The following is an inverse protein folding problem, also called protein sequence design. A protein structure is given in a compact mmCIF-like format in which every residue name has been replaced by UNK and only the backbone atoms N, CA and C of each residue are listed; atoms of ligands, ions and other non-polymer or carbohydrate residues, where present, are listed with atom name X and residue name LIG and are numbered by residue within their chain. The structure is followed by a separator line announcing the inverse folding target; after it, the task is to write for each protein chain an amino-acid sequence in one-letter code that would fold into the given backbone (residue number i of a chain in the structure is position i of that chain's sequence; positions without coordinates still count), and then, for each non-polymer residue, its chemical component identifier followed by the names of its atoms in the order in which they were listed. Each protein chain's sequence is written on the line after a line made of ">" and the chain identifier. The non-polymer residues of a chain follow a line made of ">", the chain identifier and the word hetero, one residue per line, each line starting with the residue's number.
data_IF_071709728812
#
_entry.id   IF_071709728812
#
_cell.length_a   1.000
_cell.length_b   1.000
_cell.length_c   1.000
_cell.angle_alpha   90.00
_cell.angle_beta   90.00
_cell.angle_gamma   90.00
#
_symmetry.space_group_name_H-M   'P 1'
#
loop_
_entity.id
_entity.type
_entity.pdbx_description
1 polymer ?
#
# COMPACT_ATOMS: atom_id res chain seq x y z
N UNK A 1 34.47 26.43 1.49
CA UNK A 1 33.64 25.51 1.38
C UNK A 1 32.26 26.47 0.97
N UNK A 2 32.05 25.98 -0.63
CA UNK A 2 31.00 26.81 -1.05
C UNK A 2 29.65 25.37 -0.35
N UNK A 3 28.45 26.16 0.04
CA UNK A 3 27.57 26.10 0.85
C UNK A 3 26.62 24.73 0.14
N UNK A 4 26.83 24.90 -1.16
CA UNK A 4 26.32 23.75 -2.29
C UNK A 4 27.49 22.31 -2.08
N UNK A 5 28.03 21.99 -0.74
CA UNK A 5 28.73 21.14 -0.16
C UNK A 5 27.90 20.29 1.18
N UNK A 6 27.00 20.70 1.19
CA UNK A 6 26.31 20.22 2.11
C UNK A 6 25.82 18.93 1.94
N UNK A 7 25.26 17.47 3.03
CA UNK A 7 24.39 16.47 2.41
C UNK A 7 22.87 16.90 2.06
N UNK A 8 22.50 17.19 1.06
CA UNK A 8 21.34 17.23 0.42
C UNK A 8 20.29 16.16 1.16
N UNK A 9 19.16 16.36 1.78
CA UNK A 9 18.17 15.38 2.00
C UNK A 9 17.94 14.42 1.27
N UNK A 10 18.26 12.92 1.40
CA UNK A 10 17.68 11.98 0.70
C UNK A 10 16.41 11.39 0.90
N UNK A 11 15.90 11.05 1.91
CA UNK A 11 14.76 10.87 2.49
C UNK A 11 13.67 10.32 1.58
N UNK A 12 13.72 11.46 0.63
CA UNK A 12 12.68 10.88 -0.36
C UNK A 12 12.69 9.50 -1.26
N UNK A 13 14.25 9.48 -1.50
CA UNK A 13 14.82 8.20 -2.02
C UNK A 13 14.36 6.49 -1.68
N UNK A 14 14.88 6.68 -0.59
CA UNK A 14 14.48 5.97 0.55
C UNK A 14 12.93 5.57 0.93
N UNK A 15 12.05 6.32 0.50
CA UNK A 15 10.59 6.36 0.84
C UNK A 15 10.18 5.60 -0.75
N UNK A 16 10.69 6.49 -1.47
CA UNK A 16 10.36 5.98 -3.02
C UNK A 16 10.36 4.25 -3.50
N UNK A 17 11.03 3.75 -2.70
CA UNK A 17 12.10 2.36 -2.36
C UNK A 17 11.01 1.68 -1.91
N UNK A 18 10.36 2.12 -0.30
CA UNK A 18 9.14 1.71 0.24
C UNK A 18 8.38 1.22 -0.68
N UNK A 19 7.53 2.62 -0.97
CA UNK A 19 6.52 2.65 -2.01
C UNK A 19 6.56 1.33 -3.44
N UNK A 20 7.73 1.13 -4.05
CA UNK A 20 7.61 0.46 -4.62
C UNK A 20 7.54 -1.08 -4.81
N UNK A 21 8.21 -1.64 -3.12
CA UNK A 21 8.35 -2.60 -2.81
C UNK A 21 6.92 -3.15 -2.18
N UNK A 22 5.98 -1.75 -1.63
CA UNK A 22 4.84 -2.10 -1.75
C UNK A 22 3.66 -2.80 -2.29
N UNK A 23 3.81 -1.67 -3.48
CA UNK A 23 3.01 -1.88 -4.70
C UNK A 23 3.24 -3.10 -5.75
N UNK A 24 5.10 -3.36 -5.21
CA UNK A 24 4.96 -4.93 -5.83
C UNK A 24 4.32 -6.05 -5.47
N UNK A 25 4.29 -5.93 -3.63
CA UNK A 25 3.70 -6.63 -3.01
C UNK A 25 2.21 -7.04 -3.34
N UNK A 26 1.52 -5.84 -3.28
CA UNK A 26 -0.27 -5.77 -3.39
C UNK A 26 -0.11 -6.11 -4.57
N UNK A 27 0.40 -6.04 -5.63
CA UNK A 27 0.18 -6.45 -7.27
C UNK A 27 0.29 -7.72 -7.07
N UNK A 28 1.02 -8.56 -6.61
CA UNK A 28 1.51 -10.42 -6.42
C UNK A 28 0.02 -10.45 -5.73
N UNK A 29 0.18 -9.86 -4.71
CA UNK A 29 -1.06 -10.70 -3.70
C UNK A 29 -2.86 -10.38 -4.66
N UNK A 30 -2.76 -9.31 -5.44
CA UNK A 30 -3.89 -9.04 -5.84
C UNK A 30 -4.45 -9.82 -7.34
N UNK A 31 -3.27 -10.57 -7.78
CA UNK A 31 -2.94 -11.40 -8.67
C UNK A 31 -3.42 -12.64 -8.12
N UNK A 32 -2.87 -13.04 -7.27
CA UNK A 32 -2.85 -14.45 -6.49
C UNK A 32 -4.56 -14.42 -5.86
N UNK A 33 -5.51 -13.55 -5.48
CA UNK A 33 -6.59 -13.82 -5.38
C UNK A 33 -7.40 -13.60 -6.43
N UNK A 34 -6.77 -12.70 -8.05
CA UNK A 34 -7.84 -13.30 -8.74
C UNK A 34 -8.05 -14.64 -9.59
N UNK A 35 -6.39 -15.44 -9.48
CA UNK A 35 -5.72 -16.45 -9.49
C UNK A 35 -6.51 -17.45 -8.58
N UNK A 36 -7.10 -17.15 -7.22
CA UNK A 36 -7.85 -18.14 -6.43
C UNK A 36 -9.22 -17.69 -7.13
N UNK A 37 -9.99 -16.97 -7.00
CA UNK A 37 -11.44 -16.55 -7.63
C UNK A 37 -11.48 -17.71 -8.91
N UNK A 38 -10.26 -17.47 -9.65
CA UNK A 38 -10.73 -18.13 -10.87
C UNK A 38 -10.65 -19.92 -10.61
N UNK A 39 -9.75 -20.10 -9.95
CA UNK A 39 -10.21 -21.49 -9.56
C UNK A 39 -11.31 -21.99 -8.36
N UNK A 40 -12.01 -21.23 -7.61
CA UNK A 40 -12.98 -21.30 -7.40
C UNK A 40 -14.23 -21.63 -8.47
N UNK A 41 -14.23 -20.24 -9.64
CA UNK A 41 -15.19 -20.35 -10.24
C UNK A 41 -15.17 -21.69 -11.61
N UNK A 42 -13.96 -22.15 -11.61
CA UNK A 42 -14.55 -23.58 -12.59
C UNK A 42 -14.87 -24.41 -11.33
N UNK A 43 -15.11 -24.37 -10.31
CA UNK A 43 -15.94 -25.90 -9.18
C UNK A 43 -17.34 -26.11 -9.73
N UNK A 44 -17.66 -27.12 -10.19
CA UNK A 44 -19.14 -27.56 -10.02
C UNK A 44 -19.49 -27.23 -8.85
N UNK A 45 -20.51 -27.12 -8.87
CA UNK A 45 -21.53 -27.30 -7.84
C UNK A 45 -22.42 -28.07 -7.61
N UNK A 46 -22.74 -28.77 -6.79
CA UNK A 46 -23.69 -30.11 -6.42
C UNK A 46 -24.87 -28.96 -5.92
N UNK A 47 -25.91 -29.35 -6.19
CA UNK A 47 -27.15 -28.64 -5.60
C UNK A 47 -27.98 -30.19 -4.93
N UNK A 48 -27.71 -30.05 -3.24
CA UNK A 48 -28.00 -31.00 -2.28
C UNK A 48 -29.70 -31.51 -3.27
N UNK A 49 -30.06 -32.34 -3.88
CA UNK A 49 -31.09 -33.21 -4.64
C UNK A 49 -31.70 -33.48 -3.51
N UNK A 50 -32.52 -32.56 -2.78
CA UNK A 50 -33.51 -33.30 -1.79
C UNK A 50 -34.75 -33.86 -2.80
N UNK A 51 -34.29 -35.56 -3.05
CA UNK A 51 -35.33 -36.66 -3.30
C UNK A 51 -35.95 -36.75 -2.03
N UNK A 52 -37.41 -36.19 -2.44
CA UNK A 52 -38.37 -36.65 -1.46
C UNK A 52 -38.39 -38.52 -1.71
N UNK A 53 -37.47 -39.00 -0.66
CA UNK A 53 -37.06 -40.55 -0.38
C UNK A 53 -39.05 -40.46 0.25
N UNK A 54 -39.12 -41.84 -1.03
CA UNK A 54 -40.66 -42.55 -0.24
C UNK A 54 -40.20 -44.04 -0.23
N UNK A 55 -39.51 -43.66 1.68
CA UNK A 55 -39.18 -45.31 2.08
C UNK A 55 -38.65 -46.74 1.37
N UNK A 56 -37.17 -46.52 1.84
CA UNK A 56 -36.39 -47.79 1.88
C UNK A 56 -35.90 -48.43 0.92
N UNK A 57 -34.41 -47.84 1.34
CA UNK A 57 -32.93 -48.83 1.10
C UNK A 57 -31.95 -47.84 1.95
N UNK A 58 -31.60 -48.47 2.87
CA UNK A 58 -30.04 -47.87 3.37
C UNK A 58 -29.14 -48.78 2.06
N UNK A 59 -28.48 -47.50 1.52
CA UNK A 59 -27.15 -47.92 0.83
C UNK A 59 -26.31 -47.11 1.55
N UNK A 60 -25.24 -47.21 2.29
CA UNK A 60 -24.05 -46.77 2.77
C UNK A 60 -23.33 -46.43 1.91
N UNK A 61 -23.42 -45.42 1.18
CA UNK A 61 -22.63 -44.59 0.63
C UNK A 61 -21.94 -44.22 1.37
N UNK A 62 -20.55 -45.05 2.16
CA UNK A 62 -19.45 -43.93 2.73
C UNK A 62 -18.73 -43.78 0.97
N UNK A 63 -19.36 -42.75 0.25
CA UNK A 63 -18.33 -41.98 -0.26
C UNK A 63 -17.48 -41.03 0.73
N UNK A 64 -16.06 -40.95 0.47
CA UNK A 64 -15.29 -40.04 1.19
C UNK A 64 -15.77 -38.95 0.10
N UNK A 65 -16.68 -38.36 1.01
CA UNK A 65 -16.97 -36.74 0.26
C UNK A 65 -16.12 -35.92 0.50
N UNK A 66 -15.24 -35.29 -0.15
CA UNK A 66 -14.02 -34.36 0.58
C UNK A 66 -14.40 -33.65 1.37
N UNK A 67 -13.91 -32.84 2.08
CA UNK A 67 -14.63 -31.36 2.77
C UNK A 67 -14.63 -30.79 1.60
N UNK A 68 -15.37 -29.55 2.04
CA UNK A 68 -15.31 -28.09 0.75
C UNK A 68 -13.80 -27.16 0.89
N UNK A 69 -13.07 -27.81 2.78
CA UNK A 69 -12.36 -27.58 2.94
C UNK A 69 -11.21 -28.16 2.36
N UNK A 70 -11.37 -29.41 2.03
CA UNK A 70 -10.01 -30.09 1.47
C UNK A 70 -9.78 -29.78 0.22
N UNK A 71 -10.79 -28.87 -0.41
CA UNK A 71 -10.81 -29.11 -2.14
C UNK A 71 -9.96 -27.48 -2.53
N UNK A 72 -10.69 -26.05 -1.18
CA UNK A 72 -10.21 -24.86 -1.07
C UNK A 72 -8.84 -24.86 -0.70
N UNK A 73 -8.58 -25.48 0.79
CA UNK A 73 -7.39 -25.15 0.86
C UNK A 73 -5.96 -25.30 0.38
N UNK A 74 -5.98 -26.49 -0.58
CA UNK A 74 -5.04 -26.41 -1.20
C UNK A 74 -4.84 -25.32 -2.52
N UNK A 75 -6.23 -24.75 -2.75
CA UNK A 75 -6.01 -23.81 -4.20
C UNK A 75 -5.50 -22.12 -3.48
N UNK A 76 -5.89 -22.22 -1.91
CA UNK A 76 -6.09 -21.08 -1.47
C UNK A 76 -4.21 -20.69 -1.16
N UNK A 77 -3.49 -22.30 -0.66
CA UNK A 77 -2.50 -22.53 -0.70
C UNK A 77 -1.40 -22.19 -1.66
N UNK A 78 -2.35 -22.47 -3.18
CA UNK A 78 -1.31 -22.17 -4.07
C UNK A 78 -1.12 -21.21 -4.45
N UNK A 79 -1.83 -20.09 -4.45
CA UNK A 79 -1.99 -19.08 -4.78
C UNK A 79 -2.17 -17.57 -4.08
N UNK A 80 -2.73 -17.89 -2.84
CA UNK A 80 -2.39 -16.32 -2.08
C UNK A 80 -1.42 -17.00 -1.08
N UNK A 81 -0.96 -17.92 -0.19
CA UNK A 81 -0.10 -18.31 0.64
C UNK A 81 1.15 -18.71 -0.63
N UNK A 82 1.14 -18.63 -1.61
CA UNK A 82 2.06 -19.18 -1.86
C UNK A 82 2.96 -17.75 -2.78
N UNK A 83 2.68 -16.57 -2.98
CA UNK A 83 3.23 -15.64 -2.79
C UNK A 83 4.56 -15.37 -2.29
N UNK A 84 5.80 -15.08 -2.96
CA UNK A 84 6.97 -14.94 -2.26
C UNK A 84 7.06 -14.34 -1.12
N UNK A 85 6.64 -12.90 -1.13
CA UNK A 85 6.67 -12.40 0.64
C UNK A 85 5.84 -13.02 1.78
N UNK A 86 4.85 -13.83 1.55
CA UNK A 86 3.75 -14.04 2.17
C UNK A 86 4.50 -15.17 3.93
N UNK A 87 6.03 -15.96 3.53
CA UNK A 87 6.04 -16.45 5.00
C UNK A 87 6.74 -15.53 5.72
N UNK A 88 7.26 -14.79 5.00
CA UNK A 88 8.39 -14.27 5.83
C UNK A 88 7.42 -12.98 6.70
N UNK A 89 6.32 -12.25 5.92
CA UNK A 89 5.78 -11.07 6.63
C UNK A 89 4.99 -11.72 6.87
N UNK A 90 3.63 -12.67 6.79
CA UNK A 90 2.37 -13.55 7.54
C UNK A 90 2.77 -14.61 8.10
N UNK A 91 3.29 -15.28 7.40
CA UNK A 91 3.92 -17.17 8.20
C UNK A 91 2.45 -17.33 8.99
N UNK A 92 1.28 -17.22 8.44
CA UNK A 92 0.21 -17.50 9.50
C UNK A 92 -0.13 -18.89 8.48
N UNK A 93 -1.32 -19.72 9.99
CA UNK A 93 -2.17 -20.82 9.18
C UNK A 93 -3.39 -20.07 8.08
N UNK A 94 -3.58 -21.36 7.30
CA UNK A 94 -4.79 -21.22 6.46
C UNK A 94 -5.97 -20.30 7.40
N UNK A 95 -5.94 -21.17 8.42
CA UNK A 95 -7.64 -20.73 8.68
C UNK A 95 -7.54 -19.13 9.52
N UNK A 96 -6.43 -18.62 9.61
CA UNK A 96 -5.76 -17.37 10.71
C UNK A 96 -6.19 -16.33 9.42
N UNK A 97 -5.46 -16.61 8.15
CA UNK A 97 -5.37 -16.08 7.08
C UNK A 97 -7.00 -15.91 6.55
N UNK A 98 -7.46 -17.07 6.23
CA UNK A 98 -8.35 -16.79 5.29
C UNK A 98 -9.61 -16.04 6.39
N UNK A 99 -9.52 -16.43 7.60
CA UNK A 99 -10.90 -15.59 8.76
C UNK A 99 -10.30 -14.13 8.30
N UNK A 100 -8.96 -13.86 8.85
CA UNK A 100 -8.62 -12.32 7.82
C UNK A 100 -9.03 -11.90 7.19
N UNK A 101 -8.43 -12.32 6.24
CA UNK A 101 -9.19 -12.23 4.21
C UNK A 101 -10.57 -12.02 4.29
N UNK A 102 -10.93 -13.30 4.71
CA UNK A 102 -12.61 -13.57 4.50
C UNK A 102 -13.87 -13.48 5.35
N UNK A 103 -13.39 -12.95 6.28
CA UNK A 103 -14.07 -12.99 7.93
C UNK A 103 -14.32 -14.33 8.48
N UNK A 104 -14.91 -14.57 9.78
CA UNK A 104 -14.59 -15.62 10.74
C UNK A 104 -15.93 -16.59 10.08
N UNK A 105 -17.18 -15.61 9.58
CA UNK A 105 -18.39 -16.18 9.05
C UNK A 105 -17.89 -17.45 7.92
N UNK A 106 -17.16 -16.93 6.94
CA UNK A 106 -16.42 -17.62 5.71
C UNK A 106 -15.51 -18.74 6.25
N UNK A 107 -14.75 -18.88 6.83
CA UNK A 107 -14.27 -19.72 7.60
C UNK A 107 -15.26 -20.88 8.15
N UNK A 108 -16.09 -20.48 8.84
CA UNK A 108 -16.95 -21.17 9.74
C UNK A 108 -18.02 -22.14 8.36
N UNK A 109 -18.42 -21.00 7.42
CA UNK A 109 -19.15 -21.89 6.30
C UNK A 109 -18.53 -22.83 5.69
N UNK A 110 -17.10 -22.67 5.80
CA UNK A 110 -16.34 -23.90 4.35
C UNK A 110 -15.47 -25.26 5.62
N UNK A 111 -15.49 -24.69 6.60
CA UNK A 111 -15.65 -25.87 7.89
C UNK A 111 -16.77 -26.66 7.96
N UNK A 112 -17.69 -26.54 8.22
CA UNK A 112 -19.27 -26.69 7.90
C UNK A 112 -20.07 -27.91 6.94
N UNK A 113 -19.00 -27.20 6.22
CA UNK A 113 -19.90 -27.85 4.66
C UNK A 113 -19.38 -28.71 4.23
N UNK A 114 -20.49 -29.82 3.83
CA UNK A 114 -20.13 -31.06 3.41
C UNK A 114 -19.72 -31.02 1.59
N UNK A 115 -20.94 -30.13 0.87
CA UNK A 115 -21.11 -30.36 -0.29
C UNK A 115 -20.65 -28.76 -0.59
N UNK A 116 -20.29 -28.75 -2.05
CA UNK A 116 -20.45 -27.43 -2.46
C UNK A 116 -21.05 -26.59 -3.56
N UNK A 117 -22.02 -26.08 -2.25
CA UNK A 117 -23.21 -25.65 -2.83
C UNK A 117 -23.25 -24.57 -3.66
N UNK A 118 -24.50 -24.00 -4.86
CA UNK A 118 -24.35 -22.71 -5.38
C UNK A 118 -23.93 -21.40 -4.12
N UNK A 119 -24.44 -21.45 -3.44
CA UNK A 119 -24.37 -20.45 -2.16
C UNK A 119 -23.13 -20.30 -1.59
N UNK A 120 -22.34 -21.12 -1.25
CA UNK A 120 -21.15 -20.92 -0.87
C UNK A 120 -20.02 -20.88 -2.25
N UNK A 121 -20.16 -20.98 -3.27
CA UNK A 121 -19.30 -20.62 -4.45
C UNK A 121 -19.39 -19.43 -4.45
N UNK A 122 -21.08 -18.71 -4.14
CA UNK A 122 -21.16 -17.41 -4.55
C UNK A 122 -20.66 -16.43 -3.19
N UNK A 123 -20.48 -17.18 -1.91
CA UNK A 123 -19.78 -16.04 -0.98
C UNK A 123 -18.83 -16.45 -0.68
N UNK A 124 -17.97 -17.52 -1.92
CA UNK A 124 -16.49 -17.24 -1.54
C UNK A 124 -15.96 -16.67 -2.59
N UNK A 125 -16.78 -16.35 -3.71
CA UNK A 125 -16.44 -15.34 -4.92
C UNK A 125 -16.76 -13.95 -4.21
N UNK A 126 -17.88 -13.48 -4.17
CA UNK A 126 -17.87 -12.19 -3.44
C UNK A 126 -17.12 -11.54 -2.17
N UNK A 127 -16.30 -12.71 -0.69
CA UNK A 127 -15.24 -12.59 -0.43
C UNK A 127 -13.76 -11.89 -0.88
N UNK A 128 -13.46 -12.99 -2.29
CA UNK A 128 -11.98 -13.04 -2.96
C UNK A 128 -12.78 -11.96 -4.19
N UNK A 129 -13.55 -11.26 -4.36
CA UNK A 129 -13.75 -9.88 -4.91
C UNK A 129 -13.61 -8.70 -4.68
N UNK A 130 -13.86 -9.07 -2.96
CA UNK A 130 -14.20 -7.79 -2.06
C UNK A 130 -12.48 -7.81 -1.51
N UNK A 131 -11.89 -8.68 -1.38
CA UNK A 131 -10.08 -8.46 -1.36
C UNK A 131 -9.70 -8.44 -2.17
N UNK A 132 -9.53 -8.55 -3.40
CA UNK A 132 -9.13 -7.78 -4.80
C UNK A 132 -9.67 -6.12 -5.05
N UNK A 133 -10.99 -5.82 -4.72
CA UNK A 133 -11.17 -4.47 -4.54
C UNK A 133 -10.30 -3.53 -3.75
N UNK A 134 -10.47 -4.06 -2.38
CA UNK A 134 -9.85 -3.48 -1.11
C UNK A 134 -8.29 -2.93 -1.82
N UNK A 135 -7.65 -3.98 -2.56
CA UNK A 135 -5.98 -3.75 -3.15
C UNK A 135 -6.28 -3.27 -4.32
N UNK A 136 -6.95 -3.13 -5.23
CA UNK A 136 -7.05 -2.10 -6.25
C UNK A 136 -7.03 -0.73 -5.83
N UNK A 137 -8.17 -0.13 -4.19
CA UNK A 137 -8.16 0.91 -3.78
C UNK A 137 -6.96 1.09 -3.05
N UNK A 138 -6.29 0.26 -2.55
CA UNK A 138 -5.12 0.45 -1.91
C UNK A 138 -4.19 0.61 -2.75
N UNK A 139 -3.75 0.28 -4.28
CA UNK A 139 -2.54 0.41 -5.37
C UNK A 139 -3.09 1.71 -5.70
N UNK A 140 -3.68 2.46 -5.63
CA UNK A 140 -4.37 3.75 -6.24
C UNK A 140 -3.92 4.75 -5.06
N UNK A 141 -4.18 4.70 -3.78
CA UNK A 141 -3.61 4.92 -2.68
C UNK A 141 -1.62 5.34 -3.23
N UNK A 142 -1.31 4.00 -3.36
CA UNK A 142 -0.11 3.80 -3.54
C UNK A 142 0.51 4.80 -4.63
N UNK A 143 -0.08 4.83 -5.72
CA UNK A 143 0.16 5.84 -6.80
C UNK A 143 0.32 6.92 -6.69
N UNK A 144 -0.30 7.46 -5.55
CA UNK A 144 -1.06 8.95 -5.19
C UNK A 144 0.12 9.56 -4.43
N UNK A 145 0.72 8.40 -3.73
CA UNK A 145 1.61 8.74 -2.57
C UNK A 145 3.02 8.35 -3.81
N UNK A 146 3.32 7.60 -4.67
CA UNK A 146 4.22 7.72 -5.26
C UNK A 146 4.94 8.71 -5.89
N UNK A 147 3.51 9.14 -6.81
CA UNK A 147 3.42 10.47 -7.40
C UNK A 147 3.68 11.72 -6.63
N UNK A 148 3.77 11.74 -5.72
CA UNK A 148 3.91 12.77 -4.48
C UNK A 148 5.70 13.10 -4.16
N UNK A 149 5.65 11.79 -4.02
CA UNK A 149 7.55 11.67 -4.01
C UNK A 149 7.98 12.29 -5.06
N UNK A 150 7.81 11.39 -6.36
CA UNK A 150 8.58 12.38 -7.84
C UNK A 150 8.30 13.83 -7.98
N UNK A 151 7.17 14.31 -7.42
CA UNK A 151 7.31 15.42 -7.58
C UNK A 151 7.61 16.12 -6.87
N UNK A 152 8.07 15.73 -5.67
CA UNK A 152 8.84 16.61 -4.35
C UNK A 152 10.62 16.22 -4.97
N UNK A 153 10.56 15.09 -4.84
CA UNK A 153 12.20 14.67 -5.73
C UNK A 153 12.56 15.50 -6.92
N UNK A 154 11.83 16.09 -7.82
CA UNK A 154 11.94 16.79 -9.31
C UNK A 154 11.93 18.55 -8.47
N UNK A 155 10.81 18.83 -7.31
CA UNK A 155 11.23 20.24 -6.79
C UNK A 155 12.24 20.04 -6.04
N UNK A 156 12.96 19.43 -5.52
CA UNK A 156 14.41 19.36 -4.62
C UNK A 156 15.38 19.48 -5.81
N UNK A 157 15.30 18.53 -6.72
CA UNK A 157 16.28 18.85 -8.15
C UNK A 157 16.44 20.24 -8.36
N UNK A 158 15.27 20.97 -8.83
CA UNK A 158 14.74 21.93 -9.33
C UNK A 158 15.81 23.48 -7.98
N UNK A 159 15.37 23.07 -6.81
CA UNK A 159 15.73 23.67 -6.03
C UNK A 159 16.88 23.94 -5.24
N UNK A 160 17.91 22.19 -5.67
CA UNK A 160 19.54 22.19 -5.59
C UNK A 160 19.73 23.06 -7.14
N UNK A 161 19.58 22.60 -8.13
CA UNK A 161 19.87 23.65 -9.64
C UNK A 161 20.11 25.25 -9.24
N UNK A 162 18.99 26.08 -9.13
CA UNK A 162 18.72 27.37 -8.80
C UNK A 162 19.88 27.43 -7.46
N UNK A 163 20.62 26.76 -6.16
CA UNK A 163 21.44 27.25 -5.13
C UNK A 163 22.40 27.24 -5.38
N UNK A 164 23.19 26.02 -6.74
CA UNK A 164 23.96 25.55 -7.24
C UNK A 164 24.44 27.19 -8.59
N UNK A 165 23.30 27.78 -9.15
CA UNK A 165 23.53 29.02 -9.60
C UNK A 165 23.90 29.95 -8.91
N UNK A 166 23.33 30.18 -7.65
CA UNK A 166 23.29 31.36 -6.94
C UNK A 166 24.69 31.15 -6.12
N UNK A 167 25.76 29.92 -6.08
CA UNK A 167 26.87 29.16 -5.43
C UNK A 167 28.01 30.32 -6.90
N UNK A 168 27.59 29.61 -8.24
CA UNK A 168 28.61 30.21 -8.83
C UNK A 168 28.65 31.64 -9.38
N UNK A 169 27.11 32.41 -8.91
CA UNK A 169 27.62 33.62 -9.48
C UNK A 169 28.41 34.62 -8.33
N UNK A 170 29.73 34.26 -8.26
CA UNK A 170 30.46 35.22 -7.00
C UNK A 170 29.97 36.77 -6.95
N UNK A 171 29.83 36.97 -6.26
CA UNK A 171 29.41 38.32 -5.61
C UNK A 171 30.71 39.61 -6.10
N UNK A 172 30.88 39.69 -7.36
CA UNK A 172 31.93 40.55 -7.88
C UNK A 172 31.28 42.32 -7.78
N UNK A 173 30.71 42.25 -6.75
CA UNK A 173 30.40 43.84 -6.77
C UNK A 173 28.98 43.94 -7.16
N UNK A 174 27.87 42.77 -7.46
CA UNK A 174 26.85 43.23 -8.21
C UNK A 174 26.27 44.54 -8.04
N UNK A 175 25.08 44.40 -9.29
CA UNK A 175 24.73 45.80 -9.12
C UNK A 175 23.52 45.97 -7.99
N UNK A 176 22.81 46.94 -7.99
CA UNK A 176 21.66 46.62 -6.91
C UNK A 176 20.69 45.66 -7.04
N UNK A 177 20.73 45.37 -8.82
CA UNK A 177 19.68 44.73 -9.78
C UNK A 177 19.80 43.11 -9.30
N UNK A 178 21.03 42.63 -9.42
CA UNK A 178 21.84 41.43 -9.07
C UNK A 178 21.29 40.46 -7.62
N UNK A 179 21.52 41.74 -7.08
CA UNK A 179 21.67 41.76 -5.35
C UNK A 179 19.73 41.42 -5.23
N UNK A 180 18.72 42.33 -5.85
CA UNK A 180 17.32 42.09 -6.38
C UNK A 180 16.83 40.78 -6.49
N UNK A 181 17.63 40.39 -7.84
CA UNK A 181 17.47 39.00 -8.46
C UNK A 181 17.68 37.71 -7.71
N UNK A 182 18.56 37.66 -6.90
CA UNK A 182 19.03 36.42 -5.74
C UNK A 182 17.95 36.76 -4.93
N UNK A 183 18.10 37.90 -4.13
CA UNK A 183 16.19 37.75 -2.64
C UNK A 183 15.32 37.17 -3.48
N UNK A 184 14.73 37.26 -5.05
CA UNK A 184 13.42 37.22 -5.31
C UNK A 184 13.76 35.46 -5.96
N UNK A 185 14.87 35.34 -6.19
CA UNK A 185 15.36 33.73 -6.48
C UNK A 185 14.81 33.19 -4.49
N UNK A 186 15.61 33.69 -4.09
CA UNK A 186 15.64 32.67 -2.33
C UNK A 186 14.36 32.74 -2.03
N UNK A 187 13.62 34.16 -1.92
CA UNK A 187 12.42 34.19 -1.57
C UNK A 187 11.43 33.12 -2.21
N UNK A 188 11.55 32.77 -3.34
CA UNK A 188 10.43 31.82 -3.99
C UNK A 188 11.03 30.51 -3.72
N UNK A 189 12.31 29.77 -3.77
CA UNK A 189 12.61 28.87 -3.50
C UNK A 189 11.64 28.57 -1.70
N UNK A 190 11.73 29.27 -0.64
CA UNK A 190 11.10 29.61 0.33
C UNK A 190 9.94 29.35 0.30
N UNK A 191 9.13 29.91 -0.31
CA UNK A 191 7.96 30.21 -0.42
C UNK A 191 7.42 28.87 -0.96
N UNK A 192 8.14 27.97 -2.10
CA UNK A 192 7.86 26.52 -2.93
C UNK A 192 8.05 25.58 -1.71
N UNK A 193 9.08 25.80 -0.88
CA UNK A 193 9.22 24.62 0.63
C UNK A 193 8.19 24.78 1.47
N UNK A 194 7.70 26.02 1.73
CA UNK A 194 6.96 25.86 2.49
C UNK A 194 5.38 25.58 2.11
N UNK A 195 5.10 26.30 1.03
CA UNK A 195 3.68 25.31 0.33
C UNK A 195 3.88 23.70 -0.05
N UNK A 196 5.04 23.04 -0.37
CA UNK A 196 4.87 21.47 0.06
C UNK A 196 4.79 21.43 1.36
N UNK A 197 5.70 21.52 2.63
CA UNK A 197 4.84 21.49 3.69
C UNK A 197 3.80 21.59 4.42
N UNK A 198 2.99 22.86 3.51
CA UNK A 198 1.78 22.63 4.14
C UNK A 198 0.67 21.79 3.24
N UNK A 199 0.48 21.88 1.91
CA UNK A 199 0.20 20.85 1.25
C UNK A 199 -0.01 19.67 1.85
N UNK A 200 1.60 19.18 2.01
CA UNK A 200 1.63 18.04 2.79
C UNK A 200 0.93 17.43 4.19
N UNK A 201 0.93 18.62 5.05
CA UNK A 201 0.02 18.47 6.42
C UNK A 201 -1.04 18.38 6.08
N UNK A 202 -1.48 18.59 5.29
CA UNK A 202 -2.97 19.20 4.92
C UNK A 202 -3.88 17.92 4.76
N UNK A 203 -2.83 17.45 3.51
CA UNK A 203 -2.83 15.70 2.92
C UNK A 203 -3.17 14.41 4.13
N UNK A 204 -1.85 14.71 4.80
CA UNK A 204 -1.88 13.92 6.25
C UNK A 204 -3.12 14.18 7.06
N UNK A 205 -3.53 15.48 7.47
CA UNK A 205 -4.74 15.38 8.29
C UNK A 205 -5.98 15.27 7.69
N UNK A 206 -6.05 15.15 6.40
CA UNK A 206 -7.29 14.99 6.09
C UNK A 206 -7.58 13.35 5.50
N UNK A 207 -6.76 13.19 5.70
CA UNK A 207 -6.57 11.45 5.17
C UNK A 207 -6.06 10.52 7.08
N UNK A 208 -6.21 11.50 7.57
CA UNK A 208 -5.76 10.52 9.31
C UNK A 208 -7.19 9.84 9.81
N UNK A 209 -7.20 8.59 9.62
CA UNK A 209 -8.13 7.71 10.06
C UNK A 209 -9.03 8.10 11.21
N UNK A 210 -9.99 8.45 11.01
CA UNK A 210 -10.66 9.23 12.43
C UNK A 210 -11.64 7.53 12.36
N UNK A 211 -10.48 6.79 13.70
CA UNK A 211 -10.77 5.46 14.20
C UNK A 211 -11.66 5.39 15.79
N UNK A 212 -12.69 5.60 16.08
CA UNK A 212 -13.34 4.84 17.15
C UNK A 212 -13.17 3.57 16.88
N UNK A 213 -12.69 2.69 17.86
CA UNK A 213 -12.29 0.92 18.12
C UNK A 213 -11.92 -0.03 16.48
N UNK A 214 -10.65 -0.77 17.39
CA UNK A 214 -10.40 -1.45 16.95
C UNK A 214 -8.78 -1.57 16.03
N UNK A 215 -7.80 -2.11 16.43
CA UNK A 215 -6.77 -2.82 16.03
C UNK A 215 -5.85 -1.80 14.59
N UNK A 216 -5.62 -1.12 14.68
CA UNK A 216 -4.38 -1.04 13.85
C UNK A 216 -3.69 0.06 14.59
N UNK A 217 -1.80 -0.85 14.32
CA UNK A 217 -0.46 0.33 14.54
C UNK A 217 -0.51 1.36 14.20
N UNK A 218 -0.74 2.07 13.03
CA UNK A 218 -0.72 3.02 12.08
C UNK A 218 -1.87 4.04 12.07
N UNK A 219 -1.34 5.36 12.47
CA UNK A 219 -2.17 6.48 12.79
C UNK A 219 -2.60 6.72 10.94
N UNK A 220 -1.60 6.59 9.84
CA UNK A 220 -1.75 6.95 8.66
C UNK A 220 -1.49 6.37 7.54
N UNK A 221 -1.04 6.97 6.29
CA UNK A 221 -0.69 5.75 5.24
C UNK A 221 0.58 6.34 5.19
N UNK A 222 1.71 7.23 5.67
CA UNK A 222 2.95 7.33 5.68
C UNK A 222 3.49 6.37 7.10
N UNK A 223 3.14 7.06 8.10
CA UNK A 223 3.27 5.44 9.02
C UNK A 223 3.49 4.30 8.75
N UNK A 224 2.57 3.73 7.69
CA UNK A 224 2.62 2.37 7.70
C UNK A 224 3.48 1.99 6.75
N UNK A 225 4.12 3.04 5.48
CA UNK A 225 4.88 2.78 4.31
C UNK A 225 6.52 3.07 5.00
N UNK A 226 6.17 4.09 5.78
CA UNK A 226 7.49 4.40 5.98
C UNK A 226 8.47 3.62 8.03
N UNK A 227 7.61 3.33 7.97
CA UNK A 227 7.79 1.98 9.33
C UNK A 227 9.28 1.52 8.80
N UNK A 228 10.50 2.26 9.81
CA UNK A 228 11.69 1.12 9.82
C UNK A 228 12.47 2.12 8.92
N UNK A 229 12.12 3.06 8.47
CA UNK A 229 12.98 4.61 7.53
C UNK A 229 13.31 5.64 8.65
N UNK A 230 14.42 6.34 8.42
CA UNK A 230 15.08 7.41 9.71
C UNK A 230 14.08 8.49 9.61
N UNK A 231 12.85 8.71 8.67
CA UNK A 231 11.73 9.20 9.35
C UNK A 231 10.45 9.05 8.82
N UNK A 232 9.37 9.25 9.51
CA UNK A 232 8.17 9.03 9.28
C UNK A 232 7.48 9.41 8.34
N UNK A 233 7.90 10.84 7.88
CA UNK A 233 6.98 11.99 7.11
C UNK A 233 8.38 12.46 5.56
N UNK A 234 8.84 11.90 4.90
CA UNK A 234 9.91 11.98 4.11
C UNK A 234 10.03 13.42 3.70
N UNK A 235 8.55 14.02 3.21
CA UNK A 235 8.56 14.83 2.12
C UNK A 235 8.50 15.84 3.21
N UNK A 236 7.83 15.85 3.95
CA UNK A 236 7.98 17.07 5.46
C UNK A 236 9.42 17.44 6.06
N UNK A 237 10.30 16.01 6.33
CA UNK A 237 11.67 16.53 6.64
C UNK A 237 12.30 16.93 5.34
N UNK A 238 12.27 16.56 4.22
CA UNK A 238 13.02 16.74 3.18
C UNK A 238 12.98 18.29 2.87
N UNK A 239 11.78 18.94 3.11
CA UNK A 239 11.92 20.42 3.00
C UNK A 239 11.87 21.38 4.14
N UNK A 240 11.86 20.72 5.36
CA UNK A 240 12.27 21.22 6.37
C UNK A 240 14.13 21.40 6.62
N UNK A 241 14.22 20.38 5.94
CA UNK A 241 16.03 20.52 5.96
C UNK A 241 16.13 21.46 4.78
N UNK A 242 15.68 21.37 3.57
CA UNK A 242 16.03 22.72 2.61
C UNK A 242 15.79 23.99 2.84
N UNK A 243 14.40 24.37 3.67
CA UNK A 243 14.60 25.59 4.03
C UNK A 243 15.79 26.00 4.98
N UNK A 244 16.40 25.23 5.61
CA UNK A 244 17.54 25.52 6.58
C UNK A 244 18.53 25.68 5.64
N UNK A 245 18.81 24.67 4.63
CA UNK A 245 19.84 25.24 3.40
C UNK A 245 19.71 26.89 2.98
N UNK A 246 18.63 26.86 2.81
CA UNK A 246 18.60 28.32 1.90
C UNK A 246 18.53 29.29 3.17
N UNK A 247 18.31 29.22 3.87
CA UNK A 247 18.28 30.43 5.08
C UNK A 247 19.56 30.78 5.44
N UNK A 248 20.63 30.20 4.73
CA UNK A 248 22.37 30.40 5.21
C UNK A 248 22.56 31.12 4.17
N UNK A 249 21.45 31.49 3.19
CA UNK A 249 22.03 32.09 1.89
C UNK A 249 21.32 33.54 2.05
N UNK A 250 20.28 33.83 3.55
CA UNK A 250 20.08 35.12 3.59
C UNK A 250 20.67 35.50 4.66
#
# INVERSE_FOLDING_TARGET
>A
MTLAQGSWPTYTDAALDSVRRERREVERECRAFQRFRQRIQTVDTQTPRFERSVVGVNQNFISEEKSIRDAIEPWYHDTVMAVDHYGDVYGDSFEASLSAEFGVDVLVLISEATTFSPVIKQRLLEAAQQCIDNRQVFLESLQDEFTTLKDAQSTVQEIREAIAELDSTELQRGSDTELTDRYDTLHTLNSECKSWIQQRQEEIHTHRIDRSADVDTHTDLCSYLYEGLEVDYPVLATFVDILEIISQYE
#
